data_IF_175406328086
#
_entry.id   IF_175406328086
#
_cell.length_a   1.000
_cell.length_b   1.000
_cell.length_c   1.000
_cell.angle_alpha   90.00
_cell.angle_beta   90.00
_cell.angle_gamma   90.00
#
_symmetry.space_group_name_H-M   'P 1'
#
loop_
_entity.id
_entity.type
_entity.pdbx_description
1 polymer ?
#
# COMPACT_ATOMS: atom_id res chain seq x y z
N UNK A 1 -12.44 -12.77 17.78
CA UNK A 1 -13.13 -11.58 17.16
C UNK A 1 -12.51 -12.30 15.74
N UNK A 2 -13.43 -12.03 14.44
CA UNK A 2 -12.63 -12.27 13.65
C UNK A 2 -12.43 -11.17 12.62
N UNK A 3 -11.52 -10.75 12.36
CA UNK A 3 -11.09 -9.88 11.75
C UNK A 3 -10.63 -9.69 9.79
N UNK A 4 -11.36 -8.76 9.37
CA UNK A 4 -11.23 -9.13 8.26
C UNK A 4 -9.74 -9.11 7.60
N UNK A 5 -9.56 -10.10 6.68
CA UNK A 5 -8.04 -10.65 7.03
C UNK A 5 -7.45 -9.61 5.71
N UNK A 6 -8.15 -9.66 4.27
CA UNK A 6 -7.85 -8.13 3.18
C UNK A 6 -7.74 -7.20 3.56
N UNK A 7 -8.34 -6.47 4.92
CA UNK A 7 -8.00 -5.17 5.02
C UNK A 7 -6.52 -5.17 5.64
N UNK A 8 -6.42 -6.51 6.89
CA UNK A 8 -4.74 -6.43 7.33
C UNK A 8 -3.77 -6.60 6.40
N UNK A 9 -3.72 -7.21 5.14
CA UNK A 9 -3.28 -7.65 4.23
C UNK A 9 -2.51 -6.20 3.41
N UNK A 10 -4.01 -5.57 3.39
CA UNK A 10 -4.03 -3.87 2.41
C UNK A 10 -2.74 -3.16 3.37
N UNK A 11 -3.04 -3.04 4.44
CA UNK A 11 -1.98 -2.37 5.53
C UNK A 11 -1.02 -3.01 5.89
N UNK A 12 -0.69 -4.07 5.52
CA UNK A 12 0.93 -4.93 5.43
C UNK A 12 1.56 -4.45 3.98
N UNK A 13 0.84 -4.61 2.97
CA UNK A 13 1.47 -4.27 1.87
C UNK A 13 1.47 -2.84 2.14
N UNK A 14 0.72 -1.53 2.47
CA UNK A 14 1.05 -0.20 2.80
C UNK A 14 2.18 0.31 3.60
N UNK A 15 2.26 -0.17 4.25
CA UNK A 15 3.23 -0.37 5.54
C UNK A 15 4.72 -1.10 4.80
N UNK A 16 4.70 -2.11 4.66
CA UNK A 16 6.11 -2.34 3.65
C UNK A 16 6.46 -1.33 2.62
N UNK A 17 5.52 -0.06 2.32
CA UNK A 17 5.96 1.04 1.25
C UNK A 17 6.22 1.92 1.96
N UNK A 18 5.73 1.98 3.25
CA UNK A 18 5.95 3.18 3.81
C UNK A 18 7.79 4.01 4.09
N UNK A 19 8.94 2.77 3.99
CA UNK A 19 10.24 3.27 3.54
C UNK A 19 10.70 3.63 2.26
N UNK A 20 9.83 4.07 1.31
CA UNK A 20 10.07 4.17 -0.09
C UNK A 20 9.45 3.07 -1.33
N UNK A 21 9.65 3.39 -2.64
CA UNK A 21 8.91 2.70 -3.40
C UNK A 21 9.48 1.15 -3.54
N UNK A 22 9.23 0.02 -3.81
CA UNK A 22 9.12 -1.20 -3.49
C UNK A 22 8.50 -2.41 -4.76
N UNK A 23 9.28 -2.90 -6.09
CA UNK A 23 8.81 -4.10 -6.63
C UNK A 23 7.34 -4.53 -6.29
N UNK A 24 6.62 -5.79 -7.06
CA UNK A 24 5.94 -6.27 -6.27
C UNK A 24 6.32 -7.71 -5.69
N UNK A 25 7.52 -7.81 -6.10
CA UNK A 25 8.31 -9.62 -5.35
C UNK A 25 9.19 -9.16 -4.45
N UNK A 26 9.59 -7.57 -4.13
CA UNK A 26 10.04 -7.57 -2.94
C UNK A 26 9.03 -7.19 -1.71
N UNK A 27 7.92 -6.71 -2.52
CA UNK A 27 6.62 -6.37 -1.20
C UNK A 27 5.92 -7.98 -0.82
N UNK A 28 5.93 -8.71 -1.85
CA UNK A 28 5.53 -9.94 -1.06
C UNK A 28 6.39 -10.83 -0.09
N UNK A 29 8.04 -10.77 -0.66
CA UNK A 29 8.77 -11.12 0.53
C UNK A 29 8.87 -10.57 1.52
N UNK A 30 8.71 -8.81 1.29
CA UNK A 30 8.24 -8.50 2.50
C UNK A 30 7.25 -8.42 3.88
N UNK A 31 5.84 -8.93 3.08
CA UNK A 31 4.66 -9.22 3.71
C UNK A 31 4.28 -10.43 4.05
N UNK A 32 5.25 -11.33 3.77
CA UNK A 32 5.30 -12.83 3.57
C UNK A 32 3.46 -13.65 3.18
N UNK A 33 3.70 -12.97 1.79
CA UNK A 33 2.39 -13.30 1.28
C UNK A 33 2.76 -13.99 -0.85
N UNK A 34 2.02 -14.61 -1.41
CA UNK A 34 2.58 -14.96 -2.45
C UNK A 34 2.41 -13.40 -3.69
N UNK A 35 3.16 -13.88 -4.49
CA UNK A 35 3.30 -12.71 -5.19
C UNK A 35 1.80 -12.13 -6.19
N UNK A 36 0.87 -13.50 -6.81
CA UNK A 36 -0.22 -13.18 -7.47
C UNK A 36 -1.55 -12.21 -6.20
N UNK A 37 -1.29 -12.44 -4.94
CA UNK A 37 -2.04 -11.86 -3.76
C UNK A 37 -1.48 -10.50 -3.97
N UNK A 38 -0.04 -10.47 -3.48
CA UNK A 38 0.13 -9.08 -3.35
C UNK A 38 -0.05 -8.25 -4.91
N UNK A 39 -0.24 -8.61 -5.84
CA UNK A 39 -0.47 -7.72 -6.99
C UNK A 39 -1.73 -7.36 -7.61
N UNK A 40 -2.98 -8.20 -6.96
CA UNK A 40 -4.02 -7.81 -6.69
C UNK A 40 -4.50 -7.04 -5.51
N UNK A 41 -3.39 -7.18 -4.38
CA UNK A 41 -3.86 -5.73 -3.33
C UNK A 41 -3.45 -4.59 -4.14
N UNK A 42 -2.64 -4.51 -4.84
CA UNK A 42 -1.78 -3.63 -5.14
C UNK A 42 -2.80 -2.81 -6.33
N UNK A 43 -3.61 -3.66 -7.16
CA UNK A 43 -4.13 -3.11 -8.32
C UNK A 43 -5.50 -2.50 -7.66
N UNK A 44 -5.90 -2.91 -6.97
CA UNK A 44 -6.74 -2.61 -5.67
C UNK A 44 -6.54 -1.27 -4.91
N UNK A 45 -5.39 -1.19 -4.31
CA UNK A 45 -5.15 -0.31 -3.74
C UNK A 45 -4.63 0.76 -4.90
N UNK A 46 -4.24 0.88 -5.90
CA UNK A 46 -4.46 1.91 -7.24
C UNK A 46 -5.40 2.22 -7.47
N UNK A 47 -6.20 1.93 -7.65
CA UNK A 47 -7.68 1.73 -8.36
C UNK A 47 -8.03 3.16 -7.62
N UNK A 48 -7.91 2.65 -5.95
CA UNK A 48 -8.47 3.47 -5.16
C UNK A 48 -7.43 4.93 -4.50
N UNK A 49 -6.10 4.98 -5.47
CA UNK A 49 -5.40 6.10 -4.95
C UNK A 49 -4.48 5.94 -3.79
N UNK A 50 -4.38 4.69 -3.03
CA UNK A 50 -3.42 4.34 -2.14
C UNK A 50 -2.31 4.29 -2.10
N UNK A 51 -2.05 3.37 -3.20
CA UNK A 51 -0.52 3.42 -4.00
C UNK A 51 -0.64 3.57 -5.56
N UNK A 52 0.92 4.53 -6.22
CA UNK A 52 0.78 4.58 -7.63
C UNK A 52 2.03 3.61 -7.66
N UNK A 53 2.22 3.23 -8.87
CA UNK A 53 2.78 2.58 -9.78
C UNK A 53 3.91 3.50 -10.52
N UNK A 54 5.53 3.29 -10.77
CA UNK A 54 6.38 4.23 -10.78
C UNK A 54 6.57 3.98 -12.09
N UNK A 55 7.04 4.72 -12.97
CA UNK A 55 8.15 4.66 -14.19
C UNK A 55 7.43 3.05 -15.66
N UNK A 56 8.18 2.83 -15.97
CA UNK A 56 7.44 1.18 -16.75
C UNK A 56 6.87 0.30 -16.01
N UNK A 57 6.45 0.30 -15.08
CA UNK A 57 6.08 -0.30 -14.05
C UNK A 57 6.79 -1.35 -13.23
N UNK A 58 7.28 -1.04 -12.78
CA UNK A 58 8.48 -2.17 -11.84
C UNK A 58 8.23 -2.01 -10.45
N UNK A 59 7.70 -0.77 -9.45
CA UNK A 59 7.51 -0.23 -8.50
C UNK A 59 6.69 0.29 -8.15
N UNK A 60 6.06 0.70 -7.10
CA UNK A 60 4.81 0.81 -6.48
C UNK A 60 4.93 1.70 -5.32
N UNK A 61 4.61 3.19 -5.04
CA UNK A 61 5.17 3.99 -3.90
C UNK A 61 3.48 4.20 -2.99
N UNK A 62 3.66 4.63 -2.00
CA UNK A 62 2.43 5.36 -1.54
C UNK A 62 2.00 6.65 -1.99
N UNK A 63 0.70 6.39 -2.33
CA UNK A 63 -0.08 7.41 -2.83
C UNK A 63 -0.48 8.49 -2.64
N UNK A 64 -1.49 9.41 -2.99
CA UNK A 64 -1.98 11.11 -2.57
C UNK A 64 -2.96 10.28 -2.01
N UNK A 65 -3.81 9.58 -1.85
CA UNK A 65 -4.62 9.42 -1.01
C UNK A 65 -4.25 9.54 0.01
N UNK A 66 -2.93 9.01 0.73
CA UNK A 66 -2.55 7.92 2.03
C UNK A 66 -2.22 9.73 2.90
N UNK A 67 -1.65 10.59 1.94
CA UNK A 67 -0.89 11.53 2.45
C UNK A 67 -2.35 12.80 2.75
N UNK A 68 -3.76 12.88 2.04
CA UNK A 68 -5.00 13.24 2.32
C UNK A 68 -5.50 12.67 3.84
N UNK A 69 -5.45 11.70 3.62
CA UNK A 69 -5.84 11.03 5.07
C UNK A 69 -4.83 11.72 6.35
N UNK A 70 -3.47 10.75 6.20
CA UNK A 70 -2.43 11.94 6.80
C UNK A 70 -2.92 13.34 6.91
N UNK A 71 -3.11 13.97 6.46
CA UNK A 71 -3.33 15.26 6.37
C UNK A 71 -4.85 15.38 7.36
N UNK A 72 -5.83 14.94 7.19
CA UNK A 72 -6.77 15.30 8.13
C UNK A 72 -6.60 14.39 9.48
N UNK A 73 -5.73 13.47 9.50
CA UNK A 73 -5.56 13.35 11.01
C UNK A 73 -4.54 13.97 12.00
N UNK A 74 -3.62 14.49 11.17
CA UNK A 74 -3.06 15.73 11.84
C UNK A 74 -3.91 17.00 12.49
N UNK A 75 -4.88 17.27 14.15
CA UNK A 75 -5.24 17.59 14.40
C UNK A 75 -4.49 18.90 14.06
N UNK A 76 -5.53 19.91 13.43
CA UNK A 76 -4.90 21.29 12.76
C UNK A 76 -4.13 22.27 14.06
N UNK A 77 -2.50 22.41 13.96
CA UNK A 77 -2.46 23.35 15.22
C UNK A 77 -2.36 24.51 15.09
N UNK A 78 -3.94 25.11 15.53
CA UNK A 78 -4.34 26.38 15.99
C UNK A 78 -2.80 27.30 15.98
#
# INVERSE_FOLDING_TARGET
MSTVQSIERAFAVLRSLAGGPAGVTEIADRVGLPKSTVARLLATLAEIGAVEQLGAGSQYRIGAAMAELAAAARPGRS
#
